data_IF_041673142561
#
_entry.id   IF_041673142561
#
_cell.length_a   1.000
_cell.length_b   1.000
_cell.length_c   1.000
_cell.angle_alpha   90.00
_cell.angle_beta   90.00
_cell.angle_gamma   90.00
#
_symmetry.space_group_name_H-M   'P 1'
#
loop_
_entity.id
_entity.type
_entity.pdbx_description
1 polymer ?
#
# COMPACT_ATOMS: atom_id res chain seq x y z
N UNK A 1 -15.41 -36.86 38.72
CA UNK A 1 -14.98 -35.77 39.53
C UNK A 1 -13.03 -35.53 39.48
N UNK A 2 -12.79 -34.78 38.72
CA UNK A 2 -12.82 -33.33 38.65
C UNK A 2 -12.26 -32.96 37.61
N UNK A 3 -12.61 -31.83 37.09
CA UNK A 3 -11.90 -31.18 35.97
C UNK A 3 -10.41 -30.35 36.26
N UNK A 4 -9.52 -30.08 35.20
CA UNK A 4 -8.73 -29.15 34.73
C UNK A 4 -9.31 -27.84 33.94
N UNK A 5 -8.63 -26.97 34.72
CA UNK A 5 -8.06 -26.23 33.97
C UNK A 5 -7.50 -24.39 34.17
N UNK A 6 -6.47 -24.26 33.93
CA UNK A 6 -5.73 -23.55 34.29
C UNK A 6 -6.49 -21.68 34.30
N UNK A 7 -6.56 -20.81 34.95
CA UNK A 7 -6.80 -19.67 34.61
C UNK A 7 -6.11 -18.79 34.60
N UNK A 8 -5.71 -18.84 33.31
CA UNK A 8 -4.88 -17.21 32.51
C UNK A 8 -5.40 -16.41 32.22
N UNK A 9 -6.05 -15.65 32.76
CA UNK A 9 -6.90 -14.30 32.53
C UNK A 9 -5.80 -13.78 31.77
N UNK A 10 -5.62 -13.65 30.13
CA UNK A 10 -4.82 -12.54 29.54
C UNK A 10 -6.29 -11.68 29.11
N UNK A 11 -5.58 -10.18 29.15
CA UNK A 11 -6.27 -8.76 29.57
C UNK A 11 -7.11 -8.85 28.14
N UNK A 12 -8.61 -9.46 27.95
CA UNK A 12 -8.54 -8.42 26.13
C UNK A 12 -8.14 -7.09 25.96
N UNK A 13 -7.30 -7.02 24.80
CA UNK A 13 -7.44 -5.85 24.21
C UNK A 13 -8.47 -6.01 23.51
N UNK A 14 -9.06 -4.25 23.28
CA UNK A 14 -10.18 -3.70 22.48
C UNK A 14 -9.69 -4.68 21.16
N UNK A 15 -10.75 -5.21 20.80
CA UNK A 15 -10.89 -6.15 19.36
C UNK A 15 -10.78 -5.01 18.30
N UNK A 16 -9.42 -4.62 18.30
CA UNK A 16 -9.48 -3.72 16.93
C UNK A 16 -9.50 -5.04 15.96
N UNK A 17 -10.86 -5.19 15.15
CA UNK A 17 -11.06 -5.72 13.75
C UNK A 17 -9.99 -5.24 12.67
N UNK A 18 -9.40 -5.80 12.49
CA UNK A 18 -8.50 -5.17 11.20
C UNK A 18 -9.48 -4.55 10.10
N UNK A 19 -9.19 -3.76 9.42
CA UNK A 19 -9.89 -3.35 8.38
C UNK A 19 -10.02 -4.04 6.95
N UNK A 20 -11.22 -4.25 6.54
CA UNK A 20 -11.48 -5.33 5.48
C UNK A 20 -10.70 -4.39 4.09
N UNK A 21 -9.74 -5.62 3.84
CA UNK A 21 -8.76 -5.36 2.16
C UNK A 21 -10.03 -4.89 1.25
N UNK A 22 -9.78 -3.31 0.66
CA UNK A 22 -10.77 -3.04 -0.59
C UNK A 22 -9.71 -3.00 -1.86
N UNK A 23 -10.14 -3.53 -3.07
CA UNK A 23 -9.63 -3.33 -3.82
C UNK A 23 -9.20 -2.02 -4.32
N UNK A 24 -8.46 -1.59 -4.78
CA UNK A 24 -7.82 -0.33 -5.52
C UNK A 24 -8.62 -0.08 -7.42
N UNK A 25 -8.56 1.18 -7.50
CA UNK A 25 -9.39 1.53 -8.63
C UNK A 25 -7.69 1.78 -9.66
N UNK A 26 -7.64 1.27 -10.19
CA UNK A 26 -6.58 1.48 -11.58
C UNK A 26 -6.35 2.57 -11.94
N UNK A 27 -5.52 3.12 -11.57
CA UNK A 27 -4.62 4.30 -12.35
C UNK A 27 -5.22 4.34 -14.29
N UNK A 28 -5.64 5.41 -14.46
CA UNK A 28 -6.02 5.39 -15.87
C UNK A 28 -4.79 5.75 -17.02
N UNK A 29 -4.54 4.76 -18.12
CA UNK A 29 -3.28 4.84 -18.39
C UNK A 29 -3.70 4.77 -19.98
N UNK A 30 -4.93 5.08 -20.49
CA UNK A 30 -5.37 5.14 -21.49
C UNK A 30 -4.85 6.57 -22.30
N UNK A 31 -4.44 7.41 -21.76
CA UNK A 31 -3.63 8.37 -21.96
C UNK A 31 -4.30 10.01 -22.63
N UNK A 32 -6.00 9.50 -21.84
CA UNK A 32 -6.84 11.14 -21.61
C UNK A 32 -6.56 11.49 -20.82
N UNK A 33 -5.15 11.76 -19.47
CA UNK A 33 -5.49 12.34 -18.49
C UNK A 33 -3.85 12.75 -18.49
N UNK A 34 -3.84 13.56 -19.74
CA UNK A 34 -2.65 14.52 -19.96
C UNK A 34 -1.87 15.33 -18.62
N UNK A 35 -2.84 15.75 -17.85
CA UNK A 35 -2.62 16.61 -16.92
C UNK A 35 -2.25 15.68 -15.85
N UNK A 36 -2.36 14.87 -15.55
CA UNK A 36 -2.16 13.39 -14.21
C UNK A 36 -1.44 13.12 -14.86
N UNK A 37 -0.91 12.70 -15.62
CA UNK A 37 0.38 11.76 -16.46
C UNK A 37 1.52 12.53 -16.15
N UNK A 38 1.31 14.07 -16.73
CA UNK A 38 2.37 15.07 -16.39
C UNK A 38 2.95 15.40 -15.08
N UNK A 39 2.05 15.60 -14.53
CA UNK A 39 2.43 15.38 -13.03
C UNK A 39 2.99 14.07 -11.89
N UNK A 40 2.41 12.87 -12.18
CA UNK A 40 3.10 11.30 -12.27
C UNK A 40 4.66 11.68 -12.66
N UNK A 41 4.88 12.23 -13.25
CA UNK A 41 6.51 12.72 -14.22
C UNK A 41 7.22 13.45 -13.35
N UNK A 42 6.51 14.23 -12.85
CA UNK A 42 7.10 15.74 -12.21
C UNK A 42 7.78 14.98 -10.70
N UNK A 43 7.46 13.66 -10.21
CA UNK A 43 7.45 13.07 -8.72
C UNK A 43 8.34 12.57 -8.75
N UNK A 44 10.13 13.49 -8.11
CA UNK A 44 11.32 12.96 -7.83
C UNK A 44 11.43 12.89 -6.45
N UNK A 45 12.46 11.55 -6.38
CA UNK A 45 13.43 11.26 -4.95
C UNK A 45 14.50 11.57 -4.83
N UNK A 46 15.02 12.68 -4.26
CA UNK A 46 16.60 13.02 -4.51
C UNK A 46 17.20 12.10 -3.81
N UNK A 47 16.43 11.14 -3.11
CA UNK A 47 17.59 9.69 -2.77
C UNK A 47 17.62 9.07 -4.31
N UNK A 48 17.11 8.59 -5.16
CA UNK A 48 17.10 8.14 -6.42
C UNK A 48 18.33 8.95 -6.99
N UNK A 49 19.03 7.56 -7.63
CA UNK A 49 19.70 8.13 -8.94
C UNK A 49 19.57 8.40 -10.10
N UNK A 50 18.00 7.31 -10.04
CA UNK A 50 16.88 7.51 -11.59
C UNK A 50 16.50 8.55 -11.08
N UNK A 51 15.74 8.95 -12.16
CA UNK A 51 14.61 10.29 -12.33
C UNK A 51 13.24 9.29 -13.17
N UNK A 52 12.00 9.36 -12.30
CA UNK A 52 11.25 8.88 -13.01
C UNK A 52 10.49 9.63 -14.02
N UNK A 53 10.78 8.70 -15.06
CA UNK A 53 10.01 8.52 -16.35
C UNK A 53 10.94 8.80 -17.54
N UNK A 54 12.76 8.63 -16.93
CA UNK A 54 13.32 8.05 -18.01
C UNK A 54 13.28 6.35 -18.29
N UNK A 55 12.48 6.40 -19.55
CA UNK A 55 12.83 5.27 -20.07
C UNK A 55 14.16 5.07 -20.38
N UNK A 56 14.42 3.53 -20.24
CA UNK A 56 15.96 2.78 -19.94
C UNK A 56 15.75 3.31 -21.47
N UNK A 57 16.49 3.33 -22.78
CA UNK A 57 16.87 2.48 -23.68
C UNK A 57 17.63 2.44 -23.78
N UNK A 58 17.58 1.03 -23.19
CA UNK A 58 18.62 -0.18 -23.02
C UNK A 58 18.48 -0.96 -25.24
N UNK A 59 19.71 -0.63 -26.09
CA UNK A 59 19.94 -0.96 -27.22
C UNK A 59 19.99 -2.40 -27.31
#
# INVERSE_FOLDING_TARGET
>A
MTQANDSTSHPAGKNHEEPEITQEEAVPNDGRDIEGEKLMKEVSNEKLEEKPGEEKTDR
#
